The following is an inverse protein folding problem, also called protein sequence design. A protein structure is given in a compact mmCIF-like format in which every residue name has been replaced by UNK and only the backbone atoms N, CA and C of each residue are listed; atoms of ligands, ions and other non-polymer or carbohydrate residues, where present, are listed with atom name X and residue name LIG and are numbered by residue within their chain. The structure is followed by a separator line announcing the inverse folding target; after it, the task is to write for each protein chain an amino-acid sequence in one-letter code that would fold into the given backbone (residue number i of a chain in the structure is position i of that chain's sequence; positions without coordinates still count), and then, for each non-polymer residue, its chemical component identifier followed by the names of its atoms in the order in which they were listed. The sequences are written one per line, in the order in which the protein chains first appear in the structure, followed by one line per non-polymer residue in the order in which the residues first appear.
data_IF_750305287003
#
_entry.id   IF_750305287003
#
_cell.length_a   1.000
_cell.length_b   1.000
_cell.length_c   1.000
_cell.angle_alpha   90.00
_cell.angle_beta   90.00
_cell.angle_gamma   90.00
#
_symmetry.space_group_name_H-M   'P 1'
#
loop_
_entity.id
_entity.type
_entity.pdbx_description
1 polymer ?
#
# COMPACT_ATOMS: atom_id res chain seq x y z
N UNK A 1 15.84 12.82 11.53
CA UNK A 1 15.15 11.76 10.53
C UNK A 1 14.58 10.56 11.59
N UNK A 2 13.36 10.30 11.54
CA UNK A 2 12.58 9.41 11.85
C UNK A 2 13.31 8.23 11.28
N UNK A 3 13.92 7.13 11.63
CA UNK A 3 14.57 5.95 10.99
C UNK A 3 12.88 5.12 10.81
N UNK A 4 13.07 4.58 9.39
CA UNK A 4 12.02 3.65 8.86
C UNK A 4 12.00 2.59 9.28
N UNK A 5 11.05 1.74 9.96
CA UNK A 5 10.43 0.95 10.49
C UNK A 5 10.12 -0.13 9.97
N UNK A 6 9.59 0.13 8.88
CA UNK A 6 8.80 -0.93 8.03
C UNK A 6 9.50 -1.81 7.32
N UNK A 7 9.04 -2.85 6.45
CA UNK A 7 9.85 -3.92 5.72
C UNK A 7 11.04 -3.60 4.24
N UNK A 8 10.82 -2.18 4.47
CA UNK A 8 11.32 -1.36 3.40
C UNK A 8 13.59 -1.21 4.04
N UNK A 9 13.30 -0.90 5.03
CA UNK A 9 14.84 -1.23 5.99
C UNK A 9 15.26 -2.73 6.43
N UNK A 10 14.22 -3.40 6.51
CA UNK A 10 14.52 -4.72 6.47
C UNK A 10 15.62 -5.45 5.40
N UNK A 11 14.75 -5.44 4.30
CA UNK A 11 15.15 -5.95 3.21
C UNK A 11 16.53 -5.01 2.70
N UNK A 12 17.34 -6.04 1.87
CA UNK A 12 18.65 -5.55 1.03
C UNK A 12 18.11 -4.26 0.12
N UNK A 13 19.00 -3.21 0.06
CA UNK A 13 18.48 -2.63 -1.14
C UNK A 13 18.74 -2.68 -2.27
N UNK A 14 17.27 -2.46 -3.13
CA UNK A 14 17.37 -3.20 -4.41
C UNK A 14 18.62 -3.10 -5.85
N UNK A 15 19.57 -3.29 -4.95
CA UNK A 15 20.92 -3.87 -5.73
C UNK A 15 21.24 -4.89 -6.97
N UNK A 16 20.27 -5.75 -6.68
CA UNK A 16 20.20 -6.79 -7.57
C UNK A 16 18.40 -7.39 -7.84
N UNK A 17 17.83 -6.83 -8.80
CA UNK A 17 16.64 -6.87 -9.10
C UNK A 17 16.65 -8.17 -9.72
N UNK A 18 16.68 -9.63 -8.90
CA UNK A 18 16.21 -10.89 -9.64
C UNK A 18 15.19 -10.94 -10.77
N UNK A 19 14.08 -10.14 -10.57
CA UNK A 19 13.19 -9.46 -11.15
C UNK A 19 13.35 -8.10 -11.95
N UNK A 20 13.82 -8.62 -12.94
CA UNK A 20 14.51 -7.75 -14.53
C UNK A 20 13.50 -8.68 -15.44
N UNK A 21 11.70 -7.73 -15.35
CA UNK A 21 11.09 -8.16 -16.53
C UNK A 21 11.94 -7.48 -17.71
N UNK A 22 11.83 -8.19 -18.69
CA UNK A 22 12.77 -7.88 -19.64
C UNK A 22 11.58 -7.19 -20.76
N UNK A 23 12.08 -6.43 -21.58
CA UNK A 23 11.81 -5.60 -22.35
C UNK A 23 11.23 -6.53 -23.27
N UNK A 24 9.84 -6.52 -23.87
CA UNK A 24 8.73 -6.94 -24.68
C UNK A 24 9.71 -7.08 -25.64
N UNK A 25 10.60 -7.19 -26.53
CA UNK A 25 10.70 -7.40 -27.70
C UNK A 25 9.35 -7.41 -28.60
N UNK A 26 9.47 -6.49 -29.84
CA UNK A 26 8.60 -6.42 -31.15
C UNK A 26 8.17 -8.19 -31.38
N UNK A 27 7.64 -8.83 -30.75
CA UNK A 27 7.33 -10.15 -31.22
C UNK A 27 5.40 -10.29 -30.76
N UNK A 28 5.25 -11.17 -32.21
CA UNK A 28 3.53 -11.12 -31.20
C UNK A 28 3.37 -11.95 -30.25
N UNK A 29 2.51 -10.63 -29.06
CA UNK A 29 2.41 -10.80 -27.96
C UNK A 29 1.43 -12.30 -27.79
N UNK A 30 0.15 -12.31 -28.66
CA UNK A 30 -1.26 -13.07 -28.77
C UNK A 30 -0.47 -14.72 -29.13
N UNK A 31 0.66 -14.77 -30.36
CA UNK A 31 0.94 -15.70 -30.65
C UNK A 31 1.29 -16.96 -29.09
N UNK A 32 0.98 -17.84 -29.25
CA UNK A 32 0.86 -18.71 -28.39
C UNK A 32 -0.19 -18.46 -26.91
N UNK A 33 -1.51 -17.60 -26.51
CA UNK A 33 -1.32 -17.48 -25.09
C UNK A 33 -3.02 -18.34 -25.74
N UNK A 34 -2.90 -19.01 -26.44
CA UNK A 34 -4.18 -20.65 -26.75
C UNK A 34 -5.50 -19.62 -26.97
N UNK A 35 -6.86 -20.57 -26.27
CA UNK A 35 -7.94 -20.12 -26.69
C UNK A 35 -8.08 -18.60 -26.73
N UNK A 36 -7.33 -17.73 -25.73
CA UNK A 36 -7.41 -16.36 -25.48
C UNK A 36 -6.85 -15.66 -26.55
N UNK A 37 -6.62 -16.58 -27.78
CA UNK A 37 -5.86 -15.24 -29.06
C UNK A 37 -6.96 -14.95 -29.76
N UNK A 38 -8.14 -15.29 -29.40
CA UNK A 38 -9.74 -14.57 -29.76
C UNK A 38 -9.69 -13.20 -29.88
N UNK A 39 -9.54 -13.00 -28.48
CA UNK A 39 -9.24 -11.71 -27.40
C UNK A 39 -8.34 -10.38 -28.26
N UNK A 40 -8.93 -9.54 -27.84
CA UNK A 40 -8.07 -8.39 -28.20
C UNK A 40 -6.79 -8.07 -26.98
N UNK A 41 -5.76 -7.31 -27.37
CA UNK A 41 -4.46 -7.82 -25.99
C UNK A 41 -4.76 -7.19 -24.80
N UNK A 42 -5.82 -5.71 -25.27
CA UNK A 42 -6.45 -4.94 -23.97
C UNK A 42 -7.44 -5.75 -23.34
N UNK A 43 -8.39 -6.43 -23.66
CA UNK A 43 -9.20 -7.32 -23.07
C UNK A 43 -8.33 -8.68 -22.68
N UNK A 44 -7.31 -9.02 -22.72
CA UNK A 44 -6.11 -9.66 -22.00
C UNK A 44 -5.79 -8.79 -21.17
N UNK A 45 -5.01 -7.93 -21.30
CA UNK A 45 -4.54 -7.03 -20.28
C UNK A 45 -5.97 -6.56 -19.36
N UNK A 46 -6.90 -6.32 -19.37
CA UNK A 46 -8.20 -6.05 -18.33
C UNK A 46 -8.26 -7.30 -17.50
N UNK A 47 -8.00 -8.57 -18.02
CA UNK A 47 -8.73 -9.74 -17.35
C UNK A 47 -7.10 -9.56 -16.66
N UNK A 48 -6.38 -9.36 -16.89
CA UNK A 48 -4.47 -9.69 -16.01
C UNK A 48 -4.62 -8.70 -14.95
N UNK A 49 -4.65 -7.70 -15.48
CA UNK A 49 -4.92 -6.68 -14.22
C UNK A 49 -5.49 -6.86 -12.85
N UNK A 50 -7.02 -7.74 -13.20
CA UNK A 50 -7.63 -7.90 -12.31
C UNK A 50 -6.97 -9.34 -11.36
N UNK A 51 -6.06 -9.76 -11.82
CA UNK A 51 -5.24 -11.14 -10.75
C UNK A 51 -4.26 -10.50 -9.92
N UNK A 52 -4.40 -11.50 -8.85
CA UNK A 52 -3.64 -11.39 -8.01
C UNK A 52 -1.93 -11.67 -8.68
N UNK A 53 -1.09 -11.31 -8.07
CA UNK A 53 0.65 -11.29 -8.58
C UNK A 53 1.11 -12.72 -8.22
N UNK A 54 0.26 -13.39 -7.49
CA UNK A 54 0.82 -15.05 -7.65
C UNK A 54 0.33 -15.48 -8.72
N UNK A 55 -0.98 -14.81 -8.86
CA UNK A 55 -1.78 -15.87 -10.41
C UNK A 55 -1.03 -15.31 -11.36
N UNK A 56 -0.66 -14.19 -11.03
CA UNK A 56 0.05 -13.65 -12.85
C UNK A 56 1.31 -14.41 -12.83
N UNK A 57 2.06 -14.51 -11.86
CA UNK A 57 3.23 -15.27 -12.02
C UNK A 57 3.30 -16.70 -12.18
N UNK A 58 1.80 -17.53 -12.25
CA UNK A 58 1.69 -18.73 -12.65
C UNK A 58 1.51 -18.40 -14.06
N UNK A 59 0.35 -17.84 -14.92
CA UNK A 59 0.49 -17.27 -15.63
C UNK A 59 1.53 -17.56 -16.92
N UNK A 60 2.68 -16.73 -16.01
CA UNK A 60 4.08 -16.85 -16.83
C UNK A 60 4.97 -18.22 -17.42
N UNK A 61 4.66 -18.64 -16.59
CA UNK A 61 4.65 -20.11 -16.59
C UNK A 61 4.00 -21.36 -17.36
N UNK A 62 2.82 -20.94 -17.84
CA UNK A 62 1.51 -21.43 -18.74
C UNK A 62 1.98 -21.56 -20.37
N UNK A 63 2.61 -20.93 -20.60
CA UNK A 63 3.43 -20.99 -22.31
C UNK A 63 3.86 -19.79 -22.55
N UNK A 64 4.70 -19.48 -24.07
CA UNK A 64 5.78 -18.14 -24.53
C UNK A 64 4.87 -16.73 -24.29
N UNK A 65 3.43 -17.12 -25.17
CA UNK A 65 2.48 -16.16 -25.39
C UNK A 65 2.31 -15.51 -24.07
N UNK A 66 2.05 -16.05 -23.32
CA UNK A 66 1.23 -15.89 -21.82
C UNK A 66 1.99 -15.26 -21.28
N UNK A 67 3.54 -16.07 -20.96
CA UNK A 67 4.46 -14.86 -20.24
C UNK A 67 4.88 -13.49 -21.40
N UNK A 68 5.02 -13.21 -22.40
CA UNK A 68 5.05 -12.02 -22.84
C UNK A 68 3.13 -11.06 -22.83
N UNK A 69 2.18 -11.61 -22.79
CA UNK A 69 1.43 -10.94 -22.58
C UNK A 69 1.43 -10.40 -20.86
N UNK A 70 1.66 -11.01 -20.29
CA UNK A 70 1.73 -10.79 -18.18
C UNK A 70 2.89 -9.96 -18.41
N UNK A 71 3.98 -10.07 -19.60
CA UNK A 71 5.15 -9.00 -19.30
C UNK A 71 4.68 -7.77 -19.73
N UNK A 72 4.10 -7.95 -20.82
CA UNK A 72 3.54 -6.40 -21.34
C UNK A 72 2.49 -5.64 -20.62
N UNK A 73 2.20 -6.45 -19.31
CA UNK A 73 1.03 -5.57 -19.10
C UNK A 73 1.48 -4.22 -18.48
N UNK A 74 1.02 -2.76 -18.52
CA UNK A 74 1.60 -1.37 -18.63
C UNK A 74 1.38 -1.15 -16.82
N UNK A 75 0.11 -1.53 -15.94
CA UNK A 75 0.06 -1.72 -14.59
C UNK A 75 1.65 -2.44 -13.83
N UNK A 76 1.96 -3.52 -13.78
CA UNK A 76 2.45 -4.71 -13.76
C UNK A 76 3.98 -4.02 -13.46
N UNK A 77 3.97 -3.96 -15.28
CA UNK A 77 5.85 -2.92 -15.12
C UNK A 77 6.09 -1.29 -14.37
N UNK A 78 5.09 -1.04 -14.54
CA UNK A 78 5.03 -0.04 -13.70
C UNK A 78 5.27 -0.02 -12.01
N UNK A 79 4.73 -0.80 -11.57
CA UNK A 79 4.61 -1.21 -10.54
C UNK A 79 6.45 -1.93 -10.28
N UNK A 80 6.87 -2.94 -11.30
CA UNK A 80 7.95 -3.34 -11.01
C UNK A 80 9.02 -2.46 -10.95
N UNK A 81 9.01 -1.13 -11.87
CA UNK A 81 10.09 -0.24 -12.13
C UNK A 81 10.12 1.14 -11.03
N UNK A 82 8.88 1.12 -10.59
CA UNK A 82 8.80 2.75 -9.56
C UNK A 82 8.87 1.94 -7.98
N UNK A 83 7.98 0.64 -7.76
CA UNK A 83 8.19 0.30 -6.62
C UNK A 83 9.09 -1.27 -6.27
N UNK A 84 9.83 -1.52 -7.00
CA UNK A 84 10.51 -2.62 -7.03
C UNK A 84 10.55 -3.42 -5.07
N UNK A 85 10.90 -2.21 -3.88
CA UNK A 85 10.92 -3.05 -2.79
C UNK A 85 9.68 -3.22 -2.26
N UNK A 86 8.56 -2.84 -2.71
CA UNK A 86 7.19 -2.85 -2.52
C UNK A 86 6.78 -4.44 -2.78
N UNK A 87 7.19 -4.65 -4.33
CA UNK A 87 7.18 -6.19 -4.93
C UNK A 87 8.10 -7.09 -3.90
N UNK A 88 9.17 -6.77 -3.52
CA UNK A 88 9.99 -7.40 -3.12
C UNK A 88 9.75 -8.20 -2.01
N UNK A 89 8.74 -7.32 -0.94
CA UNK A 89 8.58 -7.14 0.40
C UNK A 89 7.14 -7.89 0.29
N UNK A 90 6.46 -7.66 -0.75
CA UNK A 90 5.09 -8.61 -0.92
C UNK A 90 5.08 -10.18 -0.98
N UNK A 91 6.61 -10.27 -2.33
CA UNK A 91 6.96 -11.95 -1.92
C UNK A 91 7.49 -12.66 -0.82
N UNK A 92 7.90 -11.43 0.03
CA UNK A 92 8.94 -12.18 0.49
C UNK A 92 8.11 -12.21 1.98
N UNK A 93 7.07 -11.67 2.41
CA UNK A 93 5.94 -11.48 3.02
C UNK A 93 5.17 -12.29 2.62
N UNK A 94 4.81 -13.30 1.69
CA UNK A 94 3.75 -13.98 1.35
C UNK A 94 3.09 -13.93 0.91
N UNK A 95 2.28 -12.46 0.84
CA UNK A 95 1.15 -12.11 0.24
C UNK A 95 0.68 -11.27 -0.79
N UNK A 96 1.30 -12.27 -1.81
CA UNK A 96 1.33 -12.04 -3.34
C UNK A 96 0.02 -12.56 -3.83
N UNK A 97 -0.80 -13.18 -3.28
CA UNK A 97 -2.18 -13.98 -3.32
C UNK A 97 -3.02 -12.90 -2.92
N UNK A 98 -3.15 -12.35 -2.33
CA UNK A 98 -3.88 -11.26 -1.51
C UNK A 98 -3.74 -9.66 -2.39
N UNK A 99 -3.28 -9.19 -3.48
CA UNK A 99 -2.73 -8.74 -4.21
C UNK A 99 -3.45 -8.13 -5.67
N UNK A 100 -4.31 -7.99 -5.51
CA UNK A 100 -4.90 -7.55 -7.23
C UNK A 100 -3.36 -6.86 -7.60
N UNK A 101 -2.82 -6.68 -9.49
CA UNK A 101 -2.22 -5.97 -9.96
C UNK A 101 -2.58 -4.52 -10.36
N UNK A 102 -3.85 -4.91 -10.36
CA UNK A 102 -4.77 -3.02 -10.37
C UNK A 102 -4.80 -2.24 -9.23
N UNK A 103 -4.75 -3.36 -7.68
CA UNK A 103 -4.99 -2.30 -6.50
C UNK A 103 -3.60 -1.95 -6.37
N UNK A 104 -2.90 -2.64 -6.58
CA UNK A 104 -1.47 -2.18 -6.18
C UNK A 104 -0.80 -0.88 -7.23
N UNK A 105 -1.27 -0.94 -8.18
CA UNK A 105 -1.39 0.01 -9.45
C UNK A 105 -1.95 1.21 -9.05
N UNK A 106 -3.13 0.91 -8.13
CA UNK A 106 -4.26 2.11 -8.00
C UNK A 106 -3.39 2.75 -6.79
N UNK A 107 -2.46 1.71 -5.87
CA UNK A 107 -2.27 2.47 -4.37
C UNK A 107 -0.72 3.37 -4.65
N UNK A 108 -0.16 2.62 -6.15
CA UNK A 108 1.31 3.39 -6.79
C UNK A 108 0.82 5.15 -7.03
N UNK A 109 -0.39 5.07 -7.76
CA UNK A 109 -0.82 6.55 -8.48
C UNK A 109 -1.53 7.18 -7.45
N UNK A 110 -1.78 6.96 -6.23
CA UNK A 110 -2.92 7.33 -5.30
C UNK A 110 -1.60 8.66 -4.34
N UNK A 111 -1.21 9.51 -4.33
CA UNK A 111 -0.28 10.55 -3.45
C UNK A 111 -0.85 10.31 -2.24
N UNK A 112 -2.14 10.62 -2.18
CA UNK A 112 -2.56 10.44 -0.18
C UNK A 112 -3.12 9.32 0.46
N UNK A 113 -3.33 9.67 1.68
CA UNK A 113 -3.71 8.16 1.98
C UNK A 113 -4.72 7.86 2.17
N UNK A 114 -5.55 6.37 2.26
CA UNK A 114 -6.50 6.63 1.64
C UNK A 114 -7.60 6.16 3.13
N UNK A 115 -7.29 6.52 4.06
CA UNK A 115 -7.80 6.96 5.00
C UNK A 115 -8.60 8.11 5.49
N UNK A 116 -7.41 8.81 5.66
CA UNK A 116 -7.78 10.24 6.16
C UNK A 116 -8.04 11.32 5.12
N UNK A 117 -7.87 10.84 3.72
CA UNK A 117 -7.23 11.64 2.80
C UNK A 117 -6.64 13.14 2.99
N UNK A 118 -6.27 12.94 3.68
CA UNK A 118 -5.58 14.22 4.20
C UNK A 118 -3.68 14.54 4.57
N UNK A 119 -3.49 13.37 4.50
CA UNK A 119 -1.69 13.23 4.94
C UNK A 119 -1.14 12.22 3.42
N UNK A 120 -0.20 12.85 2.96
CA UNK A 120 0.75 11.89 2.14
C UNK A 120 0.57 10.55 2.60
N UNK A 121 0.17 9.92 1.40
CA UNK A 121 0.50 8.17 1.73
C UNK A 121 1.81 7.43 1.49
N UNK A 122 2.52 7.40 2.90
CA UNK A 122 3.82 6.79 2.82
C UNK A 122 4.30 5.45 3.16
N UNK A 123 3.05 4.76 3.19
CA UNK A 123 3.01 3.37 3.26
C UNK A 123 1.97 2.81 3.03
N UNK A 124 2.59 1.23 1.87
CA UNK A 124 1.51 0.55 1.82
C UNK A 124 1.49 -0.83 3.07
N UNK A 125 0.43 -0.80 3.73
CA UNK A 125 0.02 -1.77 4.36
C UNK A 125 -0.38 -3.23 3.80
N UNK A 126 0.44 -4.19 3.65
CA UNK A 126 0.11 -4.83 3.07
C UNK A 126 -1.01 -6.48 2.65
N UNK A 127 -1.32 -6.44 3.72
CA UNK A 127 -3.03 -7.07 4.47
C UNK A 127 -3.98 -7.02 3.41
N UNK A 128 -4.20 -5.34 3.29
CA UNK A 128 -5.20 -4.85 2.47
C UNK A 128 -4.88 -4.00 1.34
N UNK A 129 -3.63 -3.93 0.94
CA UNK A 129 -3.13 -3.38 0.00
C UNK A 129 -3.94 -1.98 -0.12
N UNK A 130 -3.44 -1.11 1.00
CA UNK A 130 -3.86 0.42 1.71
C UNK A 130 -2.47 1.32 1.57
N UNK A 131 -2.77 2.46 1.22
CA UNK A 131 -1.84 3.10 0.61
C UNK A 131 -2.45 3.94 1.95
N UNK A 132 -0.72 4.48 3.18
CA UNK A 132 -1.72 5.14 4.03
C UNK A 132 -0.60 6.09 4.86
N UNK A 133 -1.42 7.10 5.64
CA UNK A 133 0.52 8.19 6.21
C UNK A 133 0.98 7.44 7.23
N UNK A 134 1.65 7.53 7.99
CA UNK A 134 2.25 7.60 9.53
C UNK A 134 1.40 7.07 10.25
N UNK A 135 0.46 8.26 10.46
CA UNK A 135 -0.76 8.46 11.43
C UNK A 135 -1.86 7.65 11.25
N UNK A 136 -1.86 7.63 10.26
CA UNK A 136 -3.12 6.57 10.23
C UNK A 136 -2.61 4.86 10.44
N UNK A 137 -1.34 5.00 9.83
CA UNK A 137 -0.62 3.69 10.23
C UNK A 137 -0.94 2.93 11.42
N UNK A 138 -0.39 4.08 12.69
CA UNK A 138 0.19 3.88 13.91
C UNK A 138 -1.25 4.01 14.78
N UNK A 139 -2.64 4.37 14.18
CA UNK A 139 -3.80 5.42 15.12
C UNK A 139 -4.69 4.70 14.83
N UNK A 140 -4.69 3.91 13.74
CA UNK A 140 -6.30 3.14 13.24
C UNK A 140 -5.69 2.10 13.81
N UNK A 141 -7.23 1.18 14.15
CA UNK A 141 -7.40 -0.53 14.76
C UNK A 141 -6.87 -1.43 13.64
N UNK A 142 -7.45 -1.37 12.18
CA UNK A 142 -7.38 -1.58 11.30
C UNK A 142 -5.94 -2.05 10.44
N UNK A 143 -5.04 -0.99 10.69
CA UNK A 143 -3.81 -1.66 10.54
C UNK A 143 -2.91 -1.58 11.42
N UNK A 144 -3.19 -2.45 12.92
CA UNK A 144 -2.92 -3.25 13.72
C UNK A 144 -2.95 -4.52 14.02
N UNK A 145 -2.13 -5.51 12.91
CA UNK A 145 -2.56 -7.09 12.84
C UNK A 145 -2.84 -7.37 13.91
N UNK A 146 -3.14 -8.56 13.88
CA UNK A 146 -3.07 -9.47 14.73
C UNK A 146 -2.09 -10.91 14.72
N UNK A 147 -1.89 -11.34 15.98
CA UNK A 147 -0.80 -12.60 15.90
C UNK A 147 -2.43 -13.73 15.88
N UNK A 148 -1.98 -15.22 15.31
CA UNK A 148 -3.30 -16.33 15.66
C UNK A 148 -3.69 -16.25 17.28
N UNK A 149 -2.68 -15.85 18.31
CA UNK A 149 -3.17 -16.43 19.50
C UNK A 149 -3.80 -15.06 20.19
N UNK A 150 -3.40 -13.54 19.65
CA UNK A 150 -4.77 -12.41 19.84
C UNK A 150 -5.68 -13.35 19.06
N UNK A 151 -6.13 -13.30 17.70
CA UNK A 151 -7.13 -13.94 17.44
C UNK A 151 -7.97 -14.57 17.82
N UNK A 152 -7.13 -16.16 18.28
CA UNK A 152 -7.77 -16.92 19.18
C UNK A 152 -8.86 -16.40 20.93
N UNK A 153 -7.67 -15.65 21.37
CA UNK A 153 -8.47 -14.99 22.67
C UNK A 153 -9.60 -13.78 22.32
N UNK A 154 -9.85 -13.28 20.77
CA UNK A 154 -10.64 -13.06 20.58
C UNK A 154 -12.11 -13.70 20.61
N UNK A 155 -11.91 -15.03 20.32
CA UNK A 155 -12.97 -16.03 20.27
C UNK A 155 -13.16 -16.63 19.12
N UNK A 156 -11.69 -16.64 18.28
CA UNK A 156 -12.01 -17.35 16.83
C UNK A 156 -11.26 -18.61 17.20
N UNK A 157 -11.94 -19.97 16.81
CA UNK A 157 -10.92 -21.05 16.62
C UNK A 157 -10.13 -21.50 15.86
N UNK A 158 -9.32 -22.45 15.71
CA UNK A 158 -7.68 -22.85 15.43
C UNK A 158 -8.24 -22.89 13.75
N UNK A 159 -9.31 -23.50 13.50
CA UNK A 159 -9.30 -23.92 12.01
C UNK A 159 -9.99 -22.35 11.21
N UNK A 160 -10.45 -21.64 11.95
CA UNK A 160 -11.40 -20.34 11.54
C UNK A 160 -9.78 -19.30 11.61
N UNK A 161 -9.04 -19.19 12.43
CA UNK A 161 -7.42 -18.55 12.11
C UNK A 161 -7.05 -19.14 11.09
N UNK A 162 -7.04 -20.44 10.67
CA UNK A 162 -5.90 -20.88 10.02
C UNK A 162 -6.35 -20.48 8.43
N UNK A 163 -8.02 -20.20 7.98
CA UNK A 163 -8.45 -19.76 7.16
C UNK A 163 -8.27 -18.24 6.44
N UNK A 164 -7.90 -17.35 7.80
CA UNK A 164 -7.84 -16.12 7.38
C UNK A 164 -6.30 -15.55 6.80
N UNK A 165 -6.61 -14.61 5.31
CA UNK A 165 -5.80 -13.93 4.80
C UNK A 165 -4.19 -13.78 6.17
N UNK A 166 -2.98 -13.97 6.13
CA UNK A 166 -1.96 -13.96 6.61
C UNK A 166 -0.45 -13.46 6.01
N UNK A 167 0.29 -12.92 6.80
CA UNK A 167 1.13 -12.14 6.41
C UNK A 167 2.54 -12.81 7.04
N UNK A 168 3.26 -13.62 6.53
CA UNK A 168 4.22 -13.60 7.28
C UNK A 168 5.70 -12.79 7.39
N UNK A 169 6.39 -12.50 8.67
CA UNK A 169 7.21 -11.54 8.46
C UNK A 169 8.71 -11.97 8.48
N UNK A 170 9.24 -11.21 6.97
CA UNK A 170 10.47 -11.56 6.34
C UNK A 170 11.44 -11.76 7.32
N UNK A 171 12.41 -12.64 7.20
CA UNK A 171 13.98 -12.52 7.72
C UNK A 171 14.43 -10.91 7.47
N UNK A 172 15.56 -10.53 8.79
CA UNK A 172 16.02 -9.09 8.54
C UNK A 172 17.16 -9.54 7.41
N UNK A 173 17.71 -8.59 6.74
CA UNK A 173 19.07 -8.80 5.83
C UNK A 173 19.88 -8.48 6.97
N UNK A 174 21.10 -9.27 6.25
CA UNK A 174 22.07 -9.05 6.97
C UNK A 174 22.27 -7.82 7.41
N UNK A 175 22.68 -6.71 6.67
CA UNK A 175 23.15 -5.32 6.72
C UNK A 175 21.79 -4.58 8.17
N UNK A 176 20.32 -5.19 7.68
CA UNK A 176 19.67 -4.30 8.81
C UNK A 176 19.66 -5.12 10.43
N UNK A 177 19.92 -6.46 9.78
CA UNK A 177 20.53 -7.53 11.40
C UNK A 177 21.40 -6.56 12.26
N UNK A 178 22.74 -6.66 11.54
CA UNK A 178 23.42 -5.11 12.07
C UNK A 178 23.50 -3.88 12.65
N UNK A 179 22.03 -3.39 12.01
CA UNK A 179 22.19 -2.13 12.54
C UNK A 179 20.82 -2.18 13.63
N UNK A 180 19.97 -3.28 14.00
CA UNK A 180 19.32 -3.45 14.93
C UNK A 180 20.22 -4.59 16.08
N UNK A 181 21.14 -5.00 16.07
CA UNK A 181 21.71 -5.88 16.82
C UNK A 181 22.49 -4.44 17.71
N UNK A 182 23.31 -3.54 16.90
CA UNK A 182 24.49 -2.92 17.21
C UNK A 182 23.33 -1.49 17.88
N UNK A 183 22.08 -1.71 18.16
CA UNK A 183 21.02 -0.44 18.96
C UNK A 183 20.96 0.72 18.25
N UNK A 184 21.40 0.49 17.28
CA UNK A 184 21.03 1.81 15.85
C UNK A 184 19.68 1.86 15.46
N UNK A 185 19.17 0.53 15.59
CA UNK A 185 17.64 0.72 15.29
C UNK A 185 17.12 0.33 16.50
N UNK A 186 16.33 1.05 17.07
CA UNK A 186 15.74 -0.25 18.06
C UNK A 186 14.08 -0.36 17.76
N UNK A 187 13.96 -1.55 17.05
CA UNK A 187 13.31 -2.25 17.13
C UNK A 187 12.96 -4.23 17.71
N UNK A 188 11.74 -4.02 17.91
CA UNK A 188 11.71 -5.55 18.21
C UNK A 188 12.08 -6.86 17.13
N UNK A 189 12.46 -7.77 17.15
CA UNK A 189 12.88 -8.87 16.54
C UNK A 189 11.69 -9.68 16.55
N UNK A 190 10.63 -9.35 15.25
CA UNK A 190 9.06 -10.03 14.88
C UNK A 190 9.59 -10.82 13.66
N UNK A 191 10.47 -11.23 13.76
CA UNK A 191 11.13 -12.28 12.43
C UNK A 191 10.37 -13.30 12.61
N UNK A 192 9.75 -13.31 11.35
CA UNK A 192 8.47 -15.29 11.29
C UNK A 192 7.21 -15.38 11.81
N UNK A 193 7.19 -14.23 12.82
CA UNK A 193 5.68 -13.67 13.37
C UNK A 193 4.79 -13.89 12.32
N UNK A 194 3.74 -14.46 12.56
CA UNK A 194 2.27 -14.51 11.71
C UNK A 194 1.44 -13.93 11.88
N UNK A 195 0.87 -12.36 11.17
CA UNK A 195 0.22 -11.37 11.41
C UNK A 195 -1.04 -11.54 10.50
N UNK A 196 -2.39 -11.39 10.84
CA UNK A 196 -3.23 -11.57 10.80
C UNK A 196 -3.98 -10.38 10.63
N UNK A 197 -5.17 -10.00 9.22
CA UNK A 197 -5.57 -8.82 8.98
C UNK A 197 -6.65 -8.49 9.90
N UNK A 198 -6.67 -7.41 10.49
CA UNK A 198 -7.45 -6.96 11.45
C UNK A 198 -9.23 -7.32 11.31
N UNK A 199 -9.25 -6.51 9.86
CA UNK A 199 -10.55 -6.17 9.91
C UNK A 199 -11.23 -8.17 9.37
N UNK A 200 -10.33 -8.41 8.77
CA UNK A 200 -10.77 -10.11 8.54
C UNK A 200 -10.88 -10.90 9.76
N UNK A 201 -9.97 -10.63 10.84
CA UNK A 201 -10.91 -11.50 11.55
C UNK A 201 -11.71 -11.02 12.61
N UNK A 202 -12.24 -9.59 12.96
CA UNK A 202 -13.47 -8.87 13.34
C UNK A 202 -14.62 -9.20 12.24
N UNK A 203 -14.32 -9.73 10.91
CA UNK A 203 -15.60 -10.48 9.96
C UNK A 203 -16.00 -11.53 10.27
N UNK A 204 -14.99 -12.25 10.26
CA UNK A 204 -15.18 -13.29 10.69
C UNK A 204 -15.61 -14.02 12.04
N UNK A 205 -15.06 -13.27 13.26
CA UNK A 205 -16.20 -13.33 14.24
C UNK A 205 -17.48 -12.90 14.14
N UNK A 206 -17.48 -11.60 13.34
CA UNK A 206 -19.14 -11.18 12.98
C UNK A 206 -20.13 -12.64 12.23
N UNK A 207 -18.81 -13.06 11.41
CA UNK A 207 -20.19 -14.28 11.15
C UNK A 207 -19.76 -15.40 12.06
N UNK A 208 -19.36 -16.03 12.26
CA UNK A 208 -19.12 -16.73 13.46
C UNK A 208 -20.13 -16.71 14.38
N UNK A 209 -20.62 -15.04 14.84
CA UNK A 209 -21.31 -14.87 15.57
C UNK A 209 -22.50 -14.56 15.30
N UNK A 210 -22.64 -14.20 13.76
CA UNK A 210 -24.22 -13.80 13.34
C UNK A 210 -25.20 -15.28 13.10
N UNK A 211 -24.08 -16.57 13.12
CA UNK A 211 -24.83 -17.95 13.64
C UNK A 211 -25.83 -17.58 14.86
N UNK A 212 -25.59 -16.84 15.54
CA UNK A 212 -25.92 -17.11 16.72
C UNK A 212 -26.81 -15.23 16.62
N UNK A 213 -28.37 -15.55 17.10
CA UNK A 213 -29.16 -14.53 16.95
C UNK A 213 -28.48 -13.32 18.09
N UNK A 214 -28.32 -12.23 17.75
CA UNK A 214 -28.39 -11.51 18.25
C UNK A 214 -28.45 -9.68 17.48
N UNK A 215 -29.22 -8.70 18.30
CA UNK A 215 -29.36 -7.62 17.62
C UNK A 215 -27.92 -6.22 17.08
N UNK A 216 -28.78 -5.56 16.57
CA UNK A 216 -27.59 -4.36 16.19
C UNK A 216 -26.89 -3.50 17.09
N UNK A 217 -27.82 -3.44 18.10
CA UNK A 217 -27.34 -2.98 19.51
C UNK A 217 -26.38 -3.97 20.57
N UNK A 218 -26.29 -4.98 20.22
CA UNK A 218 -25.33 -5.92 20.62
C UNK A 218 -23.56 -5.78 20.06
N UNK A 219 -23.90 -5.13 18.82
CA UNK A 219 -22.54 -5.35 17.95
C UNK A 219 -21.92 -3.72 18.38
N UNK A 220 -22.90 -2.99 18.22
CA UNK A 220 -22.57 -1.40 18.51
C UNK A 220 -22.00 -1.50 19.82
N UNK A 221 -22.41 -2.18 21.06
CA UNK A 221 -22.10 -2.00 22.48
C UNK A 221 -20.79 -3.07 22.32
N UNK A 222 -20.53 -3.98 21.48
CA UNK A 222 -18.88 -4.46 21.06
C UNK A 222 -18.17 -3.57 20.80
N UNK A 223 -18.50 -2.62 20.11
CA UNK A 223 -17.25 -1.79 19.47
C UNK A 223 -17.40 -0.75 20.60
N UNK A 224 -18.19 -0.48 21.45
CA UNK A 224 -18.61 0.25 22.50
C UNK A 224 -17.56 -0.30 23.75
N UNK A 225 -17.95 -1.31 24.34
CA UNK A 225 -16.62 -2.32 24.93
C UNK A 225 -16.00 -2.65 23.92
N UNK A 226 -14.94 -1.46 23.34
CA UNK A 226 -13.71 -1.44 23.66
C UNK A 226 -13.29 -1.62 24.99
N UNK A 227 -12.44 -3.03 25.28
CA UNK A 227 -11.83 -3.21 26.24
C UNK A 227 -11.37 -1.87 27.30
N UNK A 228 -11.91 -1.62 27.87
CA UNK A 228 -11.80 -0.06 28.37
C UNK A 228 -9.99 -0.21 28.62
N UNK A 229 -9.15 -0.07 28.45
CA UNK A 229 -8.08 0.39 28.36
C UNK A 229 -7.62 -1.09 29.48
N UNK A 230 -8.12 -1.94 29.26
CA UNK A 230 -6.83 -3.53 29.52
C UNK A 230 -6.47 -3.55 28.26
N UNK A 231 -5.45 -2.83 27.84
CA UNK A 231 -4.30 -2.39 26.77
C UNK A 231 -3.65 -3.74 26.89
N UNK A 232 -4.02 -4.35 25.94
CA UNK A 232 -2.82 -5.11 24.99
C UNK A 232 -2.03 -4.24 24.66
N UNK A 233 -0.57 -3.83 25.06
CA UNK A 233 0.17 -2.85 25.09
C UNK A 233 0.32 -3.06 23.30
N UNK A 234 -0.04 -1.54 22.46
CA UNK A 234 -0.44 -1.54 21.83
C UNK A 234 1.14 -1.00 21.00
N UNK A 235 1.83 -2.44 19.85
CA UNK A 235 3.02 -2.26 19.71
C UNK A 235 2.81 -1.83 18.13
N UNK A 236 3.37 -0.27 17.69
CA UNK A 236 3.60 0.18 16.53
C UNK A 236 4.35 -1.01 15.97
N UNK A 237 5.50 -1.92 16.01
CA UNK A 237 6.36 -3.08 15.36
C UNK A 237 5.29 -4.07 14.86
N UNK A 238 4.05 -3.71 15.12
CA UNK A 238 3.17 -4.77 14.41
C UNK A 238 2.76 -4.08 12.80
N UNK A 239 2.57 -2.93 13.00
CA UNK A 239 1.73 -2.47 11.87
C UNK A 239 2.93 -1.89 10.76
N UNK A 240 4.31 -2.01 11.20
CA UNK A 240 5.79 -1.37 10.30
C UNK A 240 5.71 -3.20 9.81
N UNK A 241 5.79 -4.34 10.27
CA UNK A 241 6.06 -5.28 9.63
C UNK A 241 5.40 -5.87 8.73
N UNK A 242 4.14 -5.07 8.58
CA UNK A 242 2.70 -5.73 7.70
C UNK A 242 2.42 -4.14 6.63
N UNK A 243 3.82 -3.30 6.61
CA UNK A 243 3.77 -2.22 5.64
C UNK A 243 4.96 -2.32 5.13
N UNK A 244 5.30 -1.22 3.83
CA UNK A 244 6.70 -1.10 3.36
C UNK A 244 6.25 0.28 2.93
N UNK A 245 7.38 0.99 2.51
CA UNK A 245 7.27 2.13 1.87
C UNK A 245 7.00 2.08 0.53
N UNK A 246 6.09 3.08 -0.10
CA UNK A 246 5.49 3.02 -1.27
C UNK A 246 5.70 4.61 -2.03
N UNK A 247 6.00 4.32 -3.00
CA UNK A 247 6.28 5.65 -3.80
C UNK A 247 5.14 6.36 -4.39
N UNK A 248 5.15 7.09 -4.96
CA UNK A 248 4.01 7.83 -5.59
C UNK A 248 4.51 8.20 -7.13
N UNK A 249 3.83 7.23 -7.92
CA UNK A 249 3.66 7.57 -9.70
C UNK A 249 2.93 8.73 -9.88
N UNK A 250 3.19 9.94 -10.17
CA UNK A 250 2.45 10.81 -10.71
C UNK A 250 2.18 10.70 -12.18
N UNK A 251 1.28 10.57 -12.53
CA UNK A 251 0.75 9.72 -13.61
C UNK A 251 0.91 11.55 -14.76
N UNK A 252 0.55 12.87 -14.62
CA UNK A 252 0.70 13.62 -15.32
C UNK A 252 2.07 14.46 -15.49
N UNK A 253 3.25 13.85 -14.43
CA UNK A 253 4.64 13.76 -15.14
C UNK A 253 5.28 12.87 -15.08
N UNK A 254 4.82 11.83 -14.83
CA UNK A 254 5.70 10.49 -14.72
C UNK A 254 6.82 10.33 -13.90
N UNK A 255 6.51 11.40 -12.87
CA UNK A 255 7.75 10.86 -11.87
C UNK A 255 7.46 10.48 -10.98
N UNK A 256 8.27 9.81 -10.29
CA UNK A 256 8.26 8.60 -8.86
C UNK A 256 8.91 9.39 -7.82
N UNK A 257 8.75 9.34 -7.14
CA UNK A 257 8.41 9.65 -5.49
C UNK A 257 8.33 9.60 -4.78
N UNK A 258 8.48 10.43 -3.35
CA UNK A 258 7.47 10.52 -1.78
C UNK A 258 6.31 11.54 -2.40
N UNK A 259 5.16 11.32 -2.12
CA UNK A 259 3.94 12.59 -2.14
C UNK A 259 4.02 13.67 -1.27
N UNK A 260 4.45 14.07 -1.98
CA UNK A 260 3.95 16.00 -0.77
C UNK A 260 2.99 16.45 -1.27
N UNK A 261 2.56 17.68 -0.24
CA UNK A 261 1.56 18.38 -0.43
C UNK A 261 1.77 19.66 0.07
N UNK A 262 1.36 20.70 -1.10
CA UNK A 262 1.48 22.00 -0.88
C UNK A 262 0.68 22.73 -0.01
N UNK A 263 0.66 22.90 1.10
CA UNK A 263 -0.33 23.92 1.85
C UNK A 263 -0.84 25.16 0.84
N UNK A 264 -0.21 25.74 0.12
CA UNK A 264 -0.93 27.23 -0.59
C UNK A 264 -1.95 26.50 -1.59
N UNK A 265 -1.41 25.27 -2.54
CA UNK A 265 -2.58 24.47 -3.28
C UNK A 265 -3.52 24.21 -2.58
N UNK A 266 -3.34 23.67 -1.30
CA UNK A 266 -4.87 22.51 -0.35
C UNK A 266 -5.64 24.12 -0.16
N UNK A 267 -5.11 25.04 0.70
CA UNK A 267 -6.06 26.32 1.31
C UNK A 267 -5.77 27.26 0.37
N UNK A 268 -5.54 27.28 -0.89
CA UNK A 268 -5.92 28.82 -1.46
C UNK A 268 -7.52 28.60 -2.41
N UNK A 269 -8.33 27.56 -1.56
CA UNK A 269 -9.91 27.76 -2.22
C UNK A 269 -10.34 28.50 -1.08
N UNK A 270 -9.66 28.56 0.16
CA UNK A 270 -10.35 29.44 1.04
C UNK A 270 -10.27 30.86 1.48
N UNK A 271 -9.61 31.48 0.40
CA UNK A 271 -9.45 32.59 -0.17
C UNK A 271 -10.41 33.66 -0.80
N UNK A 272 -11.07 32.78 -1.73
CA UNK A 272 -12.57 33.14 -1.96
C UNK A 272 -13.94 33.49 -1.20
N UNK A 273 -14.22 34.86 -1.73
CA UNK A 273 -15.29 35.02 -0.42
C UNK A 273 -16.74 34.66 -0.96
N UNK A 274 -17.06 33.22 -0.25
CA UNK A 274 -17.96 33.12 -0.26
C UNK A 274 -17.95 32.33 1.00
N UNK A 275 -18.33 32.47 2.11
CA UNK A 275 -18.10 31.66 3.49
C UNK A 275 -19.86 30.42 3.44
N UNK A 276 -19.40 29.27 3.14
CA UNK A 276 -20.27 28.58 3.59
C UNK A 276 -19.17 27.55 3.64
N UNK A 277 -19.83 26.44 5.13
CA UNK A 277 -18.95 25.57 5.63
C UNK A 277 -18.77 24.59 4.81
N UNK A 278 -17.29 24.78 4.77
CA UNK A 278 -16.81 23.31 3.97
C UNK A 278 -16.28 22.71 4.80
N UNK A 279 -16.98 21.36 5.09
CA UNK A 279 -16.17 20.29 6.20
C UNK A 279 -15.27 19.53 5.33
N UNK A 280 -13.85 18.92 5.83
CA UNK A 280 -13.14 18.64 5.52
C UNK A 280 -13.24 18.23 3.87
N UNK A 281 -13.46 18.84 2.60
CA UNK A 281 -13.51 18.40 1.48
C UNK A 281 -11.78 17.58 0.41
N UNK A 282 -12.37 17.20 -0.03
CA UNK A 282 -10.82 15.96 -0.61
C UNK A 282 -9.87 17.31 -1.37
N UNK A 283 -8.51 17.44 -0.50
CA UNK A 283 -7.71 17.96 -1.48
C UNK A 283 -7.75 17.60 -3.00
N UNK A 284 -8.16 18.81 -3.92
CA UNK A 284 -8.40 18.58 -5.29
C UNK A 284 -6.90 18.12 -5.52
N UNK A 285 -7.16 17.32 -7.20
CA UNK A 285 -5.84 16.29 -7.16
C UNK A 285 -4.62 17.87 -7.76
N UNK A 286 -4.84 18.83 -8.10
CA UNK A 286 -4.24 20.00 -8.33
C UNK A 286 -3.12 20.08 -7.31
N UNK A 287 -3.53 19.51 -5.69
CA UNK A 287 -3.03 19.95 -4.60
C UNK A 287 -1.89 19.09 -4.53
N UNK A 288 -1.71 18.27 -4.41
CA UNK A 288 -0.78 17.53 -4.81
C UNK A 288 0.52 17.16 -5.91
N UNK A 289 1.76 17.11 -5.13
CA UNK A 289 2.90 17.79 -6.40
C UNK A 289 4.00 16.85 -5.58
N UNK A 290 5.25 16.61 -6.17
CA UNK A 290 6.07 15.85 -6.38
C UNK A 290 7.32 16.99 -5.93
N UNK A 291 7.51 16.87 -4.72
CA UNK A 291 8.49 17.64 -3.82
C UNK A 291 9.62 17.22 -3.20
N UNK A 292 10.02 16.02 -3.04
CA UNK A 292 10.99 15.12 -2.33
C UNK A 292 12.52 15.55 -3.85
N UNK A 293 12.72 16.45 -4.63
CA UNK A 293 13.32 16.59 -5.40
C UNK A 293 13.59 17.93 -6.00
N UNK A 294 14.71 18.89 -5.90
CA UNK A 294 14.93 20.14 -6.64
C UNK A 294 14.14 20.20 -8.08
N UNK A 295 13.68 18.97 -8.84
CA UNK A 295 13.06 19.01 -10.24
C UNK A 295 11.60 19.10 -9.80
N UNK A 296 11.17 18.46 -9.13
CA UNK A 296 9.51 18.21 -9.11
C UNK A 296 8.99 19.50 -8.25
N UNK A 297 9.67 20.06 -7.50
CA UNK A 297 9.21 21.62 -6.41
C UNK A 297 9.73 22.44 -7.84
N UNK A 298 10.72 22.65 -8.41
CA UNK A 298 10.68 23.77 -9.89
C UNK A 298 9.33 23.05 -10.69
N UNK A 299 9.40 21.97 -10.77
CA UNK A 299 8.01 21.81 -12.16
C UNK A 299 6.85 22.33 -11.60
N UNK A 300 6.46 22.31 -9.81
CA UNK A 300 5.23 23.26 -9.53
C UNK A 300 5.43 24.53 -9.17
N UNK A 301 6.43 24.66 -8.97
CA UNK A 301 6.64 25.91 -9.00
C UNK A 301 6.42 27.00 -10.56
N UNK A 302 7.03 25.82 -11.36
CA UNK A 302 6.77 26.57 -12.95
C UNK A 302 5.22 26.36 -13.25
N UNK A 303 4.04 25.42 -12.56
CA UNK A 303 2.69 25.49 -13.35
C UNK A 303 2.12 26.44 -12.27
N UNK A 304 2.05 26.19 -10.78
CA UNK A 304 1.65 27.04 -9.95
C UNK A 304 1.96 29.02 -9.77
N UNK A 305 3.14 29.11 -10.06
CA UNK A 305 4.07 30.18 -9.68
C UNK A 305 4.77 30.44 -8.34
N UNK A 306 5.88 31.03 -7.72
CA UNK A 306 6.23 30.57 -6.80
C UNK A 306 5.46 31.32 -5.62
N UNK A 307 5.60 30.84 -4.27
CA UNK A 307 4.91 30.68 -2.93
C UNK A 307 5.81 31.71 -1.77
N UNK A 308 4.96 32.85 -1.73
CA UNK A 308 5.14 33.87 -0.77
C UNK A 308 4.07 33.79 -0.23
N UNK A 309 4.23 34.25 1.26
CA UNK A 309 3.36 34.01 2.68
C UNK A 309 2.06 33.21 2.55
N UNK A 310 2.69 32.38 2.06
CA UNK A 310 2.09 30.85 2.18
C UNK A 310 0.79 30.50 1.17
N UNK A 311 0.97 31.48 0.04
CA UNK A 311 0.00 31.38 -0.92
C UNK A 311 0.79 31.68 -2.24
N UNK A 312 0.20 30.84 -3.73
CA UNK A 312 1.26 30.95 -4.72
C UNK A 312 0.90 32.33 -5.48
N UNK A 313 2.42 32.78 -6.05
CA UNK A 313 1.95 34.06 -6.85
C UNK A 313 2.28 33.44 -8.55
N UNK A 314 1.57 34.24 -8.61
CA UNK A 314 1.50 33.82 -10.47
C UNK A 314 2.64 35.23 -11.02
N UNK A 315 3.66 34.60 -11.66
CA UNK A 315 4.25 35.68 -12.15
C UNK A 315 3.56 36.18 -12.90
N UNK A 316 3.11 37.69 -13.55
CA UNK A 316 2.69 38.78 -14.15
C UNK A 316 3.49 38.61 -15.36
N UNK A 317 2.84 37.85 -16.47
CA UNK A 317 3.40 37.66 -17.69
C UNK A 317 3.18 39.10 -18.25
#
# INVERSE_FOLDING_TARGET
MDSDLSLSSRLPPNRTTRFRWQDGAVLDIRADVGALRVLPLETIHAILQQLDLASLHRLENVSRGMRRAVASLPQLQAVAQCAPDAVRAIWAARVSHLIACGDLYTQLCRPACVFCNFRPGEYLYLLACHRVCRKCLLGQSRYKPLRPSEARRAGLRVHEVRRLPRLRVPKYSQRARGLRTSGKIRQRNTTGWLLLDFEAVVREIGRVRYTKRWTEAAVASLFQRQPSSEVLPYKPEYAYSASVLLPWLDRSTQNVGRPELCRACRFAAQTAPSAAQVTPQRAPCQSWYHCGTQQGLKDHIGRHGAIKDGLHVKVAV
#
